data_IF_035104490777
#
_entry.id   IF_035104490777
#
_cell.length_a   1.000
_cell.length_b   1.000
_cell.length_c   1.000
_cell.angle_alpha   90.00
_cell.angle_beta   90.00
_cell.angle_gamma   90.00
#
_symmetry.space_group_name_H-M   'P 1'
#
loop_
_entity.id
_entity.type
_entity.pdbx_description
1 polymer ?
#
# COMPACT_ATOMS: atom_id res chain seq x y z
N UNK A 1 1.67 0.51 -4.88
CA UNK A 1 0.32 0.03 -4.51
C UNK A 1 0.67 -1.58 -4.91
N UNK A 2 0.13 -2.50 -4.25
CA UNK A 2 -0.13 -3.73 -4.44
C UNK A 2 -0.81 -4.34 -4.45
N UNK A 3 -1.05 -5.37 -5.40
CA UNK A 3 -2.68 -6.50 -5.71
C UNK A 3 -3.17 -5.15 -6.42
N UNK A 4 -2.73 -4.39 -7.17
CA UNK A 4 -4.02 -3.28 -7.41
C UNK A 4 -4.60 -3.78 -8.51
N UNK A 5 -5.92 -3.34 -8.67
CA UNK A 5 -6.66 -3.30 -10.04
C UNK A 5 -6.10 -3.44 -11.21
N UNK A 6 -6.52 -3.78 -12.12
CA UNK A 6 -5.89 -4.08 -14.01
C UNK A 6 -6.08 -2.59 -14.23
N UNK A 7 -4.99 -1.82 -14.33
CA UNK A 7 -5.54 -0.49 -15.42
C UNK A 7 -6.03 -0.33 -16.16
N UNK A 8 -6.48 -1.41 -16.86
CA UNK A 8 -7.62 -1.35 -18.19
C UNK A 8 -9.10 -1.56 -17.53
N UNK A 9 -9.58 -1.93 -16.22
CA UNK A 9 -10.65 -1.98 -15.54
C UNK A 9 -10.99 -0.78 -14.75
N UNK A 10 -9.95 0.22 -14.94
CA UNK A 10 -10.38 1.52 -13.78
C UNK A 10 -11.34 2.45 -14.96
N UNK A 11 -12.18 2.81 -13.82
CA UNK A 11 -12.81 3.67 -14.77
C UNK A 11 -12.32 4.94 -14.65
N UNK A 12 -12.85 5.75 -15.78
CA UNK A 12 -12.19 7.61 -16.08
C UNK A 12 -12.31 8.11 -14.89
N UNK A 13 -12.89 7.91 -14.04
CA UNK A 13 -13.18 9.28 -12.66
C UNK A 13 -13.05 8.31 -11.41
N UNK A 14 -12.22 7.00 -11.72
CA UNK A 14 -11.89 6.25 -10.53
C UNK A 14 -10.50 7.06 -9.89
N UNK A 15 -10.19 7.58 -8.42
CA UNK A 15 -9.37 8.20 -8.02
C UNK A 15 -8.03 7.21 -7.90
N UNK A 16 -8.35 6.28 -7.22
CA UNK A 16 -7.10 4.92 -6.62
C UNK A 16 -7.23 3.84 -7.35
N UNK A 17 -7.12 3.07 -7.48
CA UNK A 17 -6.94 1.56 -7.92
C UNK A 17 -7.77 0.83 -6.91
N UNK A 18 -8.43 -0.09 -6.80
CA UNK A 18 -8.54 -0.92 -5.72
C UNK A 18 -7.11 -1.56 -4.89
N UNK A 19 -6.63 -1.26 -3.92
CA UNK A 19 -5.14 -1.80 -3.97
C UNK A 19 -4.62 -1.83 -2.29
N UNK A 20 -3.58 -2.42 -2.00
CA UNK A 20 -2.76 -1.87 -1.20
C UNK A 20 -1.85 -1.14 -1.22
N UNK A 21 -1.79 0.21 -0.45
CA UNK A 21 -1.06 1.01 -0.54
C UNK A 21 0.52 0.96 0.09
N UNK A 22 1.26 0.92 0.13
CA UNK A 22 3.13 1.19 0.59
C UNK A 22 2.69 2.58 0.41
N UNK A 23 2.48 3.65 1.18
CA UNK A 23 2.78 5.04 1.26
C UNK A 23 3.66 5.48 1.25
N UNK A 24 4.00 6.44 0.26
CA UNK A 24 5.64 7.35 0.48
C UNK A 24 5.78 8.09 0.94
N UNK A 25 6.41 8.57 1.83
CA UNK A 25 5.93 10.58 2.38
C UNK A 25 7.82 10.83 2.47
N UNK A 26 7.98 11.68 2.56
CA UNK A 26 8.99 12.46 2.57
C UNK A 26 8.61 13.57 4.12
N UNK A 27 9.80 13.91 4.69
CA UNK A 27 9.40 15.18 6.25
C UNK A 27 9.00 16.50 5.48
N UNK A 28 8.46 16.88 6.34
CA UNK A 28 7.64 18.19 5.92
C UNK A 28 7.99 19.30 6.75
N UNK A 29 9.63 19.13 6.87
CA UNK A 29 10.80 20.15 7.67
C UNK A 29 10.26 20.10 9.34
N UNK A 30 9.36 20.12 10.18
CA UNK A 30 9.36 20.11 11.23
C UNK A 30 8.08 18.85 11.64
N UNK A 31 8.29 18.40 12.91
CA UNK A 31 7.68 16.97 13.52
C UNK A 31 7.61 15.79 12.54
N UNK A 32 7.43 14.87 12.97
CA UNK A 32 7.64 13.14 12.68
C UNK A 32 6.48 13.38 11.56
N UNK A 33 7.00 12.46 10.77
CA UNK A 33 5.97 12.36 9.58
C UNK A 33 6.43 10.83 9.27
N UNK A 34 6.23 9.32 9.17
CA UNK A 34 6.40 8.33 9.33
C UNK A 34 5.88 8.08 7.75
N UNK A 35 6.70 7.32 7.10
CA UNK A 35 7.03 6.48 5.47
C UNK A 35 6.30 4.67 5.80
N UNK A 36 6.35 4.43 4.12
CA UNK A 36 6.01 3.07 4.28
C UNK A 36 4.58 2.56 4.90
N UNK A 37 3.47 3.81 5.43
CA UNK A 37 2.47 3.47 5.91
C UNK A 37 1.45 2.10 5.03
N UNK A 38 0.22 2.02 5.49
CA UNK A 38 -0.49 1.27 4.68
C UNK A 38 -1.85 2.59 4.33
N UNK A 39 -2.10 2.60 2.87
CA UNK A 39 -3.72 3.01 2.95
C UNK A 39 -4.45 2.28 2.08
N UNK A 40 -5.92 1.89 2.09
CA UNK A 40 -6.50 0.62 1.93
C UNK A 40 -7.42 0.99 0.88
N UNK A 41 -6.82 1.74 -0.41
CA UNK A 41 -8.44 1.97 -1.31
C UNK A 41 -9.25 0.78 -1.67
N UNK A 42 -10.34 1.07 -1.53
CA UNK A 42 -11.31 0.01 -1.69
C UNK A 42 -10.73 -1.54 -1.10
N UNK A 43 -10.11 -1.84 -0.48
CA UNK A 43 -9.88 -2.86 0.60
C UNK A 43 -9.93 -3.21 1.73
N UNK A 44 -9.96 -4.16 2.57
CA UNK A 44 -9.75 -4.03 4.39
C UNK A 44 -8.21 -5.08 4.45
N UNK A 45 -7.59 -4.71 5.53
CA UNK A 45 -6.75 -5.65 5.82
C UNK A 45 -7.00 -5.86 7.60
N UNK A 46 -6.13 -6.38 7.86
CA UNK A 46 -5.87 -6.59 9.24
C UNK A 46 -4.82 -6.67 9.84
N UNK A 47 -4.56 -5.94 11.16
CA UNK A 47 -3.26 -5.73 11.58
C UNK A 47 -3.46 -6.16 12.89
N UNK A 48 -2.44 -7.03 13.68
CA UNK A 48 -2.32 -7.66 14.68
C UNK A 48 -4.04 -8.25 14.63
N UNK A 49 -4.11 -9.05 13.95
CA UNK A 49 -5.40 -9.91 13.49
C UNK A 49 -6.73 -9.18 13.63
N UNK A 50 -6.70 -7.90 13.90
CA UNK A 50 -7.85 -7.00 13.96
C UNK A 50 -8.14 -5.97 12.37
N UNK A 51 -9.27 -5.98 11.99
CA UNK A 51 -9.81 -5.06 10.72
C UNK A 51 -9.47 -3.45 10.91
N UNK A 52 -8.43 -3.72 10.36
CA UNK A 52 -7.99 -1.85 9.99
C UNK A 52 -9.54 -1.00 10.01
N UNK A 53 -9.54 -0.07 11.29
CA UNK A 53 -10.02 0.68 11.59
C UNK A 53 -9.95 2.32 10.45
N UNK A 54 -8.76 2.64 9.80
CA UNK A 54 -9.11 3.49 9.54
C UNK A 54 -8.55 3.24 7.46
N UNK A 55 -8.65 4.03 6.70
CA UNK A 55 -8.23 3.76 5.76
C UNK A 55 -6.59 3.97 5.48
N UNK A 56 -6.04 5.15 6.36
CA UNK A 56 -4.35 5.21 6.21
C UNK A 56 -3.83 4.76 7.70
N UNK A 57 -3.16 3.66 7.85
CA UNK A 57 -2.58 3.12 9.14
C UNK A 57 -0.84 3.51 8.75
N UNK A 58 -0.93 4.68 10.14
CA UNK A 58 0.91 4.55 10.12
C UNK A 58 1.71 3.72 10.29
N UNK A 59 2.89 3.60 10.15
CA UNK A 59 3.69 2.85 10.19
C UNK A 59 4.31 3.13 11.72
N UNK A 60 5.75 2.16 12.29
CA UNK A 60 6.66 2.86 13.01
C UNK A 60 7.61 3.69 12.51
N UNK A 61 7.92 3.98 10.54
CA UNK A 61 9.48 4.49 10.37
C UNK A 61 9.47 5.37 11.13
N UNK A 62 11.07 6.22 11.10
CA UNK A 62 11.46 7.52 11.34
C UNK A 62 11.03 8.26 9.87
N UNK A 63 11.33 9.65 10.10
CA UNK A 63 11.11 10.35 9.23
C UNK A 63 12.73 10.63 8.38
N UNK A 64 11.60 11.26 7.08
CA UNK A 64 13.22 10.71 6.25
C UNK A 64 12.89 11.74 5.27
N UNK A 65 13.88 12.64 5.48
CA UNK A 65 13.92 14.08 4.18
C UNK A 65 14.36 13.76 2.80
N UNK A 66 15.09 15.01 2.49
CA UNK A 66 15.69 14.85 0.97
C UNK A 66 16.63 13.91 0.97
N UNK A 67 16.50 12.30 1.07
CA UNK A 67 17.32 11.78 0.67
C UNK A 67 16.73 10.28 0.02
N UNK A 68 17.65 9.25 -0.63
CA UNK A 68 17.53 8.00 -1.06
C UNK A 68 17.02 7.08 0.30
N UNK A 69 15.58 6.41 -0.04
CA UNK A 69 15.25 5.63 1.12
C UNK A 69 15.01 4.43 0.45
N UNK A 70 15.71 3.24 1.30
CA UNK A 70 15.05 2.25 0.74
C UNK A 70 14.33 1.41 1.51
N UNK A 71 12.84 1.07 0.33
CA UNK A 71 11.76 0.19 0.52
C UNK A 71 11.67 -1.19 0.41
N UNK A 72 11.46 -2.37 1.13
CA UNK A 72 11.12 -3.73 0.29
C UNK A 72 9.76 -3.82 1.04
N UNK A 73 8.96 -4.11 0.09
CA UNK A 73 7.53 -5.26 0.30
C UNK A 73 8.18 -6.40 0.50
N UNK A 74 8.04 -7.20 1.28
CA UNK A 74 7.91 -9.15 1.39
C UNK A 74 5.77 -9.02 1.52
N UNK A 75 5.37 -9.89 0.10
CA UNK A 75 4.22 -10.27 0.33
C UNK A 75 4.27 -11.72 -0.29
N UNK A 76 3.34 -12.24 1.04
CA UNK A 76 3.01 -13.94 0.87
C UNK A 76 1.38 -13.67 0.31
N UNK A 77 1.11 -13.82 -0.74
CA UNK A 77 -0.41 -13.67 -1.63
C UNK A 77 -1.04 -12.09 -1.09
N UNK A 78 -2.13 -13.08 -0.35
CA UNK A 78 -3.29 -12.25 0.58
C UNK A 78 -3.00 -12.70 2.37
N UNK A 79 -1.99 -13.87 2.29
CA UNK A 79 -1.82 -13.78 3.84
C UNK A 79 -1.08 -12.98 5.28
N UNK A 80 -0.02 -12.26 4.05
CA UNK A 80 1.26 -11.69 5.27
C UNK A 80 1.99 -10.91 4.35
N UNK A 81 2.03 -9.59 4.66
CA UNK A 81 2.52 -8.53 4.22
C UNK A 81 3.61 -7.61 5.11
N UNK A 82 4.85 -7.32 4.74
CA UNK A 82 5.64 -6.42 5.73
C UNK A 82 6.02 -5.84 5.06
N UNK A 83 6.06 -4.34 5.66
CA UNK A 83 6.83 -3.30 4.98
C UNK A 83 7.83 -3.12 5.87
N UNK A 84 9.15 -2.83 4.59
CA UNK A 84 10.71 -2.37 5.41
C UNK A 84 11.00 -1.33 4.62
N UNK A 85 11.92 -0.68 5.93
CA UNK A 85 12.10 0.61 5.46
C UNK A 85 13.67 0.82 6.01
N UNK A 86 14.60 0.89 5.24
CA UNK A 86 15.71 0.27 5.29
C UNK A 86 15.79 -0.71 5.60
N UNK A 87 16.80 -1.39 7.00
CA UNK A 87 16.49 -1.91 7.83
C UNK A 87 15.71 -3.16 8.49
N UNK A 88 14.75 -2.15 8.72
CA UNK A 88 13.24 -2.36 9.66
C UNK A 88 12.03 -2.54 9.21
N UNK A 89 11.31 -3.73 9.81
CA UNK A 89 9.76 -3.83 9.67
C UNK A 89 9.07 -2.69 10.35
N UNK A 90 8.61 -1.94 9.46
CA UNK A 90 7.73 -0.70 10.11
C UNK A 90 6.84 -0.60 10.56
N UNK A 91 6.15 -1.81 9.05
CA UNK A 91 4.48 -2.11 9.94
C UNK A 91 4.46 -4.12 8.83
N UNK A 92 3.32 -4.69 9.59
CA UNK A 92 2.70 -5.75 9.18
C UNK A 92 1.08 -6.29 9.26
N UNK A 93 1.27 -6.78 8.32
CA UNK A 93 -0.38 -6.62 7.99
C UNK A 93 -0.96 -7.96 7.25
N UNK A 94 -2.20 -8.40 7.25
CA UNK A 94 -3.16 -9.51 6.58
C UNK A 94 -3.83 -9.74 5.54
N UNK A 95 -4.58 -11.09 5.35
CA UNK A 95 -5.89 -10.58 5.06
C UNK A 95 -6.41 -9.93 4.15
N UNK A 96 -6.09 -9.67 2.98
CA UNK A 96 -6.06 -8.58 1.87
C UNK A 96 -7.66 -9.13 1.15
N UNK A 97 -8.34 -7.85 1.34
CA UNK A 97 -9.61 -7.88 0.55
C UNK A 97 -10.57 -6.80 0.32
N UNK A 98 -11.12 -6.91 -1.12
CA UNK A 98 -11.79 -5.73 -1.52
C UNK A 98 -13.17 -5.65 -0.31
N UNK A 99 -12.86 -4.28 -0.22
CA UNK A 99 -13.66 -3.86 1.07
C UNK A 99 -13.54 -2.22 1.37
N UNK A 100 -13.81 -1.73 2.41
CA UNK A 100 -13.44 -0.45 2.84
C UNK A 100 -14.31 0.72 2.56
N UNK A 101 -13.84 1.58 2.27
CA UNK A 101 -13.97 2.91 1.23
C UNK A 101 -13.20 3.18 0.24
N UNK A 102 -14.02 4.23 -0.80
CA UNK A 102 -13.67 3.92 -2.02
C UNK A 102 -13.73 2.97 -3.26
N UNK A 103 -14.37 1.88 -2.87
CA UNK A 103 -14.87 1.08 -3.63
C UNK A 103 -15.59 1.43 -5.02
N UNK A 104 -15.00 1.16 -6.26
CA UNK A 104 -15.39 2.06 -7.43
C UNK A 104 -16.72 0.75 -7.56
N UNK A 105 -17.83 1.70 -8.65
CA UNK A 105 -18.86 0.87 -8.86
C UNK A 105 -18.89 -0.87 -9.78
N UNK A 106 -17.98 -1.08 -10.22
CA UNK A 106 -17.21 -2.26 -11.06
C UNK A 106 -16.62 -3.00 -10.24
N UNK A 107 -16.15 -2.68 -8.60
CA UNK A 107 -15.70 -3.55 -8.08
C UNK A 107 -17.29 -3.99 -6.44
N UNK A 108 -17.58 -3.80 -6.44
CA UNK A 108 -19.03 -3.76 -5.27
C UNK A 108 -19.51 -5.09 -5.52
N UNK A 109 -19.64 -5.48 -6.30
CA UNK A 109 -20.00 -7.70 -6.57
C UNK A 109 -19.12 -8.11 -5.78
N UNK A 110 -18.00 -7.39 -5.44
CA UNK A 110 -16.15 -8.12 -5.41
C UNK A 110 -15.97 -7.88 -3.57
N UNK A 111 -16.85 -7.28 -3.16
CA UNK A 111 -16.66 -7.12 -1.49
C UNK A 111 -16.78 -8.49 -0.87
N UNK A 112 -15.45 -8.26 0.03
CA UNK A 112 -15.30 -9.68 0.57
C UNK A 112 -14.02 -10.98 -0.10
N UNK A 113 -13.83 -10.63 -1.43
CA UNK A 113 -13.29 -11.63 -1.88
C UNK A 113 -11.48 -11.28 -1.49
N UNK A 114 -10.78 -12.21 -1.29
CA UNK A 114 -9.59 -11.94 -1.33
C UNK A 114 -8.76 -11.80 -2.43
N UNK A 115 -7.69 -10.61 -2.11
CA UNK A 115 -6.77 -10.22 -3.09
C UNK A 115 -5.15 -11.10 -2.81
N UNK A 116 -5.46 -12.22 -3.77
CA UNK A 116 -4.27 -13.10 -3.65
C UNK A 116 -3.18 -12.06 -5.07
N UNK A 117 -3.12 -11.46 -5.97
CA UNK A 117 -2.72 -11.04 -6.95
C UNK A 117 -3.20 -10.24 -7.35
N UNK A 118 -2.09 -9.07 -8.13
CA UNK A 118 -2.92 -8.28 -8.87
C UNK A 118 -1.17 -7.10 -9.62
N UNK A 119 -1.67 -6.52 -9.84
CA UNK A 119 -0.60 -5.55 -10.67
C UNK A 119 0.19 -4.47 -9.52
N UNK A 120 1.67 -4.05 -9.96
CA UNK A 120 2.35 -3.13 -8.91
C UNK A 120 2.11 -2.21 -9.41
N UNK A 121 1.87 -0.84 -8.75
CA UNK A 121 1.57 0.51 -9.17
C UNK A 121 2.32 1.53 -8.53
N UNK A 122 3.15 1.83 -8.96
CA UNK A 122 4.21 3.63 -8.97
C UNK A 122 3.28 4.82 -8.43
N UNK A 123 3.25 5.10 -7.58
CA UNK A 123 1.66 6.20 -7.60
C UNK A 123 2.86 7.57 -7.62
N UNK A 124 2.65 8.58 -8.61
CA UNK A 124 2.75 9.85 -8.41
C UNK A 124 2.28 11.10 -8.03
N UNK A 125 2.14 11.30 -6.20
CA UNK A 125 1.14 11.52 -5.90
C UNK A 125 1.50 13.17 -5.24
N UNK A 126 0.56 14.16 -6.32
CA UNK A 126 0.96 15.75 -6.06
C UNK A 126 2.42 16.64 -5.86
N UNK A 127 3.28 15.67 -5.34
CA UNK A 127 4.93 16.10 -5.07
C UNK A 127 5.80 15.15 -5.92
N UNK A 128 7.12 15.88 -6.37
CA UNK A 128 7.71 15.21 -6.73
C UNK A 128 8.48 13.88 -6.14
N UNK A 129 8.33 12.77 -6.49
CA UNK A 129 9.26 11.20 -6.09
C UNK A 129 9.99 11.00 -7.60
N UNK A 130 11.65 10.84 -7.08
CA UNK A 130 12.00 9.76 -8.08
C UNK A 130 12.50 8.24 -7.47
N UNK A 131 12.23 7.35 -8.46
CA UNK A 131 12.38 6.25 -7.95
C UNK A 131 13.95 5.64 -9.17
N UNK A 132 14.38 4.60 -8.13
CA UNK A 132 15.58 3.85 -8.42
C UNK A 132 16.10 2.43 -8.61
N UNK A 133 16.45 1.70 -8.81
CA UNK A 133 17.25 0.17 -8.58
C UNK A 133 15.54 -0.66 -8.10
N UNK A 134 14.43 -0.46 -8.97
CA UNK A 134 12.92 -1.05 -9.50
C UNK A 134 13.74 -2.48 -9.22
N UNK A 135 13.46 -3.25 -8.04
CA UNK A 135 13.58 -4.63 -8.51
C UNK A 135 12.47 -5.88 -7.75
N UNK A 136 12.54 -7.32 -8.23
CA UNK A 136 11.55 -7.63 -8.26
C UNK A 136 11.80 -9.16 -8.14
N UNK A 137 11.53 -9.96 -6.93
CA UNK A 137 11.73 -11.40 -6.87
C UNK A 137 10.45 -12.11 -6.56
N UNK A 138 10.22 -13.07 -7.04
CA UNK A 138 9.27 -14.22 -6.65
C UNK A 138 9.78 -14.93 -5.82
N UNK A 139 8.72 -15.19 -4.89
CA UNK A 139 8.90 -16.20 -3.29
C UNK A 139 8.44 -17.33 -3.76
N UNK A 140 8.44 -18.10 -3.00
CA UNK A 140 8.35 -19.70 -3.58
C UNK A 140 7.42 -20.54 -2.56
#
# INVERSE_FOLDING_TARGET
MLHSQNPYTMLKNQEFPVSAEAQLLGGIGSGDRTTGNICTPGIDVDINNIKAENHCINSKSMTYDDKWVNIKIIVYSDSLIHHVVESDTVLTYSNLRVGGEFIPKNYQSRVGESLKKGYISLQSEGHPVAFRNIKIREIF
#
